data_IF_477478737528
#
_entry.id   IF_477478737528
#
_cell.length_a   1.000
_cell.length_b   1.000
_cell.length_c   1.000
_cell.angle_alpha   90.00
_cell.angle_beta   90.00
_cell.angle_gamma   90.00
#
_symmetry.space_group_name_H-M   'P 1'
#
loop_
_entity.id
_entity.type
_entity.pdbx_description
1 polymer ?
#
# COMPACT_ATOMS: atom_id res chain seq x y z
N UNK A 1 22.52 21.74 -3.02
CA UNK A 1 22.36 20.93 -2.36
C UNK A 1 21.07 19.88 -2.66
N UNK A 2 21.91 18.85 -3.10
CA UNK A 2 21.04 17.78 -3.54
C UNK A 2 21.06 16.48 -3.20
N UNK A 3 19.97 16.64 -1.81
CA UNK A 3 19.84 14.94 -1.46
C UNK A 3 18.57 14.94 -1.58
N UNK A 4 17.79 14.45 -2.43
CA UNK A 4 16.59 13.64 -2.43
C UNK A 4 16.62 12.25 -3.16
N UNK A 5 16.03 11.40 -2.21
CA UNK A 5 16.30 9.81 -2.36
C UNK A 5 16.80 9.51 -1.13
N UNK A 6 16.15 9.40 0.11
CA UNK A 6 16.00 8.50 1.46
C UNK A 6 16.35 7.29 1.20
N UNK A 7 17.13 6.53 1.58
CA UNK A 7 17.69 5.57 1.34
C UNK A 7 16.53 4.58 1.43
N UNK A 8 16.64 3.66 0.53
CA UNK A 8 15.29 2.42 0.23
C UNK A 8 15.72 0.89 0.52
N UNK A 9 15.11 0.38 1.41
CA UNK A 9 15.32 -0.88 2.02
C UNK A 9 14.48 -1.94 1.56
N UNK A 10 14.75 -3.01 0.78
CA UNK A 10 13.73 -3.93 0.27
C UNK A 10 13.74 -4.67 1.94
N UNK A 11 12.74 -5.06 2.20
CA UNK A 11 12.32 -5.88 3.06
C UNK A 11 11.51 -7.20 3.07
N UNK A 12 10.69 -6.71 1.87
CA UNK A 12 9.90 -8.42 1.18
C UNK A 12 9.34 -8.00 -0.26
N UNK A 13 9.57 -8.87 -0.92
CA UNK A 13 8.70 -9.22 -2.45
C UNK A 13 7.34 -9.49 -2.58
N UNK A 14 6.91 -9.12 -3.53
CA UNK A 14 5.50 -9.78 -4.09
C UNK A 14 5.54 -11.15 -4.98
N UNK A 15 4.81 -11.83 -4.79
CA UNK A 15 4.74 -12.80 -6.00
C UNK A 15 4.71 -12.96 -7.00
N UNK A 16 4.51 -11.22 -7.97
CA UNK A 16 4.56 -10.95 -9.13
C UNK A 16 6.15 -10.19 -9.16
N UNK A 17 7.04 -9.89 -8.46
CA UNK A 17 8.52 -9.79 -8.18
C UNK A 17 8.37 -8.46 -7.80
N UNK A 18 7.18 -7.77 -7.54
CA UNK A 18 7.48 -6.26 -6.96
C UNK A 18 7.66 -6.55 -5.72
N UNK A 19 8.08 -4.91 -5.13
CA UNK A 19 9.14 -4.86 -3.83
C UNK A 19 8.24 -3.90 -3.10
N UNK A 20 8.28 -4.64 -1.31
CA UNK A 20 8.07 -3.57 -0.36
C UNK A 20 9.56 -3.13 0.36
N UNK A 21 9.59 -1.53 0.60
CA UNK A 21 10.77 -1.27 0.56
C UNK A 21 10.45 -0.52 1.84
N UNK A 22 11.33 0.00 3.05
CA UNK A 22 11.34 1.02 3.80
C UNK A 22 11.94 2.31 3.30
N UNK A 23 11.41 3.12 3.60
CA UNK A 23 11.75 4.74 3.42
C UNK A 23 12.70 5.73 4.46
N UNK A 24 13.75 5.72 4.30
CA UNK A 24 14.91 6.49 4.85
C UNK A 24 15.66 5.62 6.72
N UNK A 25 16.09 6.05 7.27
CA UNK A 25 16.77 5.61 8.67
C UNK A 25 15.73 5.26 9.50
N UNK A 26 15.99 4.21 10.15
CA UNK A 26 15.11 3.72 11.30
C UNK A 26 14.92 2.32 11.29
N UNK A 27 13.73 1.79 11.96
CA UNK A 27 13.63 0.41 12.31
C UNK A 27 12.13 0.43 11.46
N UNK A 28 11.13 -0.60 11.91
CA UNK A 28 9.76 -0.92 11.98
C UNK A 28 8.60 0.27 11.42
N UNK A 29 9.14 1.27 11.95
CA UNK A 29 8.22 2.31 11.81
C UNK A 29 8.64 3.16 10.78
N UNK A 30 9.29 3.15 10.01
CA UNK A 30 9.91 3.90 9.00
C UNK A 30 8.45 3.59 7.84
N UNK A 31 8.61 4.75 7.08
CA UNK A 31 7.33 4.78 5.70
C UNK A 31 7.66 3.68 4.73
N UNK A 32 6.56 2.70 4.38
CA UNK A 32 6.37 1.54 3.19
C UNK A 32 6.19 2.30 2.12
N UNK A 33 6.87 2.05 1.10
CA UNK A 33 6.55 2.29 -0.45
C UNK A 33 6.49 0.42 -1.02
N UNK A 34 5.71 0.68 -2.05
CA UNK A 34 5.59 -0.36 -2.76
C UNK A 34 6.43 0.27 -3.76
N UNK A 35 7.08 -0.86 -5.03
CA UNK A 35 7.70 -0.22 -5.77
C UNK A 35 7.26 -1.91 -7.00
N UNK A 36 6.77 -1.52 -8.03
CA UNK A 36 5.99 -1.87 -9.11
C UNK A 36 7.49 -2.32 -10.14
N UNK A 37 7.27 -3.68 -10.69
CA UNK A 37 8.58 -3.82 -12.00
C UNK A 37 7.82 -3.25 -12.93
N UNK A 38 6.47 -2.66 -13.54
CA UNK A 38 6.62 -1.54 -13.98
C UNK A 38 6.71 -0.08 -13.90
N UNK A 39 7.23 0.05 -13.09
CA UNK A 39 7.99 1.90 -13.46
C UNK A 39 7.06 2.29 -11.98
N UNK A 40 6.38 2.00 -11.43
CA UNK A 40 5.24 2.15 -10.55
C UNK A 40 6.19 2.45 -8.65
N UNK A 41 5.84 3.29 -8.48
CA UNK A 41 5.46 3.59 -6.63
C UNK A 41 5.57 4.46 -6.01
N UNK A 42 5.16 3.95 -5.52
CA UNK A 42 3.84 4.75 -3.95
C UNK A 42 4.22 4.31 -2.73
N UNK A 43 3.63 5.42 -1.56
CA UNK A 43 3.34 4.97 -0.07
C UNK A 43 2.60 3.92 0.00
N UNK A 44 2.06 3.04 1.16
CA UNK A 44 1.30 2.11 1.41
C UNK A 44 0.96 2.54 3.09
N UNK A 45 2.32 2.69 4.03
CA UNK A 45 1.50 2.38 5.49
C UNK A 45 2.84 3.77 5.76
N UNK A 46 2.81 3.68 7.13
CA UNK A 46 3.43 4.35 7.68
C UNK A 46 3.81 3.30 8.84
N UNK A 47 4.71 2.63 8.38
CA UNK A 47 5.93 1.58 9.59
C UNK A 47 4.91 0.21 9.28
N UNK A 48 5.48 -1.10 9.46
CA UNK A 48 4.97 -2.11 8.97
C UNK A 48 3.84 -2.91 9.50
N UNK A 49 3.55 -2.38 11.01
CA UNK A 49 2.14 -2.46 11.62
C UNK A 49 0.72 -2.04 10.85
N UNK A 50 0.84 -0.65 10.27
CA UNK A 50 0.00 -0.43 9.25
C UNK A 50 0.02 -0.88 7.82
N UNK A 51 1.12 -1.51 7.50
CA UNK A 51 0.95 -2.32 6.12
C UNK A 51 0.85 -3.67 6.43
N UNK A 52 0.74 -4.48 7.77
CA UNK A 52 0.32 -5.44 7.86
C UNK A 52 -1.51 -5.24 8.01
N UNK A 53 -1.67 -4.36 8.59
CA UNK A 53 -3.32 -4.06 8.93
C UNK A 53 -3.58 -3.68 7.80
N UNK A 54 -3.35 -3.08 6.32
CA UNK A 54 -3.96 -2.76 5.08
C UNK A 54 -3.89 -3.97 4.40
N UNK A 55 -3.06 -5.01 4.58
CA UNK A 55 -3.04 -6.43 3.50
C UNK A 55 -4.25 -7.29 4.88
N UNK A 56 -4.18 -7.04 5.57
CA UNK A 56 -5.47 -8.07 6.34
C UNK A 56 -6.77 -7.51 5.67
N UNK A 57 -6.83 -5.82 6.00
CA UNK A 57 -8.55 -5.76 5.47
C UNK A 57 -8.52 -5.20 4.23
N UNK A 58 -7.80 -5.11 3.24
CA UNK A 58 -7.84 -4.94 1.92
C UNK A 58 -6.48 -5.94 0.67
N UNK A 59 -7.03 -6.98 0.92
CA UNK A 59 -5.59 -7.18 0.06
C UNK A 59 -5.87 -7.71 -1.50
N UNK A 60 -6.92 -7.16 -1.97
CA UNK A 60 -6.73 -6.35 -3.44
C UNK A 60 -6.60 -5.05 -3.41
N UNK A 61 -5.91 -4.31 -2.27
CA UNK A 61 -5.79 -3.16 -2.49
C UNK A 61 -4.80 -2.47 -3.97
N UNK A 62 -4.02 -3.40 -4.99
CA UNK A 62 -3.70 -3.08 -5.98
C UNK A 62 -4.83 -2.84 -6.95
N UNK A 63 -5.61 -3.05 -6.78
CA UNK A 63 -7.07 -3.18 -7.82
C UNK A 63 -7.28 -1.75 -7.48
N UNK A 64 -7.08 -1.08 -7.00
CA UNK A 64 -7.66 -0.04 -5.82
C UNK A 64 -7.30 1.71 -6.90
N UNK A 65 -6.15 1.72 -7.33
CA UNK A 65 -5.57 2.99 -8.31
C UNK A 65 -6.66 3.07 -9.50
N UNK A 66 -6.99 4.69 -9.60
CA UNK A 66 -7.84 4.68 -10.44
C UNK A 66 -9.68 4.35 -10.45
N UNK A 67 -9.62 3.37 -9.57
CA UNK A 67 -11.26 3.03 -9.11
C UNK A 67 -12.01 4.03 -8.12
N UNK A 68 -13.38 3.58 -9.01
CA UNK A 68 -14.67 4.46 -8.38
C UNK A 68 -15.00 3.71 -6.92
N UNK A 69 -15.83 4.54 -5.88
CA UNK A 69 -16.06 3.86 -4.84
C UNK A 69 -16.95 2.18 -5.49
N UNK A 70 -18.06 2.30 -6.51
CA UNK A 70 -18.51 1.16 -7.20
C UNK A 70 -17.70 0.18 -7.71
N UNK A 71 -16.76 0.53 -8.52
CA UNK A 71 -15.72 -0.53 -8.99
C UNK A 71 -15.46 -1.24 -7.75
N UNK A 72 -14.44 -0.49 -6.68
CA UNK A 72 -13.76 -0.86 -5.75
C UNK A 72 -14.90 -1.26 -5.12
N UNK A 73 -15.93 -1.90 -4.56
CA UNK A 73 -17.11 -2.82 -4.65
C UNK A 73 -17.04 -4.14 -5.31
N UNK A 74 -16.95 -3.47 -6.20
CA UNK A 74 -17.75 -4.52 -7.22
C UNK A 74 -16.02 -5.73 -7.04
N UNK A 75 -14.32 -5.35 -6.90
CA UNK A 75 -13.44 -6.13 -7.07
C UNK A 75 -13.83 -6.78 -5.71
N UNK A 76 -13.62 -6.49 -4.28
CA UNK A 76 -14.37 -6.79 -3.65
C UNK A 76 -15.13 -7.84 -3.00
N UNK A 77 -15.87 -7.68 -3.83
CA UNK A 77 -17.23 -9.06 -3.70
C UNK A 77 -16.22 -9.89 -4.87
N UNK A 78 -15.93 -9.38 -6.05
CA UNK A 78 -15.13 -10.75 -6.75
C UNK A 78 -14.35 -11.58 -6.07
N UNK A 79 -13.50 -10.66 -5.38
CA UNK A 79 -12.30 -11.64 -4.13
C UNK A 79 -13.03 -12.37 -3.11
N UNK A 80 -14.42 -11.98 -2.29
CA UNK A 80 -14.82 -12.37 -1.84
C UNK A 80 -15.43 -14.00 -2.62
N UNK A 81 -15.94 -13.72 -3.51
CA UNK A 81 -16.36 -14.98 -4.70
C UNK A 81 -15.80 -16.03 -4.70
N UNK A 82 -14.04 -15.79 -5.07
CA UNK A 82 -13.26 -16.46 -5.07
C UNK A 82 -12.21 -16.68 -3.81
N UNK A 83 -13.07 -16.07 -2.52
CA UNK A 83 -12.17 -16.76 -1.43
C UNK A 83 -13.13 -16.46 -0.46
N UNK A 84 -14.17 -17.16 -0.21
CA UNK A 84 -15.46 -17.33 0.42
C UNK A 84 -15.09 -17.69 2.36
N UNK A 85 -14.36 -18.19 2.17
CA UNK A 85 -13.47 -18.16 3.94
C UNK A 85 -12.64 -16.53 4.11
N UNK A 86 -12.41 -15.69 3.36
CA UNK A 86 -11.51 -14.96 3.62
C UNK A 86 -11.24 -13.99 4.74
N UNK A 87 -12.75 -13.52 5.33
CA UNK A 87 -12.84 -13.15 6.89
C UNK A 87 -12.18 -14.08 7.84
N UNK A 88 -12.50 -15.19 7.60
CA UNK A 88 -11.79 -16.42 8.74
C UNK A 88 -10.68 -16.32 8.45
N UNK A 89 -10.15 -16.74 7.12
CA UNK A 89 -8.36 -16.65 6.67
C UNK A 89 -8.06 -14.98 7.44
N UNK A 90 -8.09 -13.62 7.35
CA UNK A 90 -7.75 -13.23 7.65
C UNK A 90 -8.16 -12.43 9.70
N UNK A 91 -9.00 -13.09 9.95
CA UNK A 91 -9.26 -13.13 11.61
C UNK A 91 -7.86 -14.10 12.14
N UNK A 92 -8.01 -15.63 11.58
CA UNK A 92 -6.91 -16.12 11.78
C UNK A 92 -5.08 -15.72 11.74
N UNK A 93 -4.80 -14.97 10.56
CA UNK A 93 -3.61 -14.49 10.82
C UNK A 93 -3.96 -13.09 11.37
N UNK A 94 -4.87 -12.15 11.73
CA UNK A 94 -4.78 -11.22 12.60
C UNK A 94 -4.15 -12.03 13.67
N UNK A 95 -4.81 -12.96 14.53
CA UNK A 95 -4.53 -13.46 16.00
C UNK A 95 -3.30 -13.76 15.58
N UNK A 96 -2.67 -14.46 14.56
CA UNK A 96 -1.45 -14.85 14.72
C UNK A 96 -0.74 -14.05 14.63
N UNK A 97 -0.61 -13.19 14.23
CA UNK A 97 0.07 -11.73 14.49
C UNK A 97 0.12 -11.03 15.61
N UNK A 98 -0.89 -11.48 16.99
CA UNK A 98 -1.51 -10.57 17.92
C UNK A 98 -1.84 -9.52 17.64
N UNK A 99 -2.88 -9.23 16.03
CA UNK A 99 -3.79 -8.64 16.46
C UNK A 99 -4.98 -8.66 16.42
N UNK A 100 -5.67 -7.73 17.06
CA UNK A 100 -7.02 -7.79 17.69
C UNK A 100 -8.12 -7.72 16.08
N UNK A 101 -8.82 -9.00 15.53
CA UNK A 101 -9.06 -8.74 14.39
C UNK A 101 -10.53 -7.77 14.51
N UNK A 102 -11.00 -7.45 15.76
CA UNK A 102 -11.95 -6.30 15.71
C UNK A 102 -11.53 -4.63 15.50
N UNK A 103 -9.96 -4.56 15.74
CA UNK A 103 -8.98 -3.71 15.45
C UNK A 103 -9.07 -3.20 14.30
N UNK A 104 -8.90 -4.15 13.34
CA UNK A 104 -8.90 -4.15 11.63
C UNK A 104 -9.16 -3.07 11.42
N UNK A 105 -8.95 -2.32 10.19
CA UNK A 105 -9.78 -1.31 9.59
C UNK A 105 -10.60 -1.83 8.51
N UNK A 106 -11.66 -0.92 8.85
CA UNK A 106 -12.68 -1.21 7.69
C UNK A 106 -12.14 -1.37 6.20
N UNK A 107 -12.81 -1.76 5.26
CA UNK A 107 -12.43 -1.45 4.14
C UNK A 107 -12.23 0.12 3.57
N UNK A 108 -12.91 0.42 3.60
CA UNK A 108 -13.56 2.25 3.53
C UNK A 108 -12.18 3.24 4.44
N UNK A 109 -12.01 2.68 5.49
CA UNK A 109 -10.62 3.39 6.08
C UNK A 109 -9.59 3.35 5.51
N UNK A 110 -9.33 2.14 5.15
CA UNK A 110 -7.86 1.56 5.00
C UNK A 110 -7.49 2.10 3.29
N UNK A 111 -8.72 2.28 2.66
CA UNK A 111 -8.83 2.74 1.13
C UNK A 111 -8.18 4.55 1.47
N UNK A 112 -9.20 4.64 2.05
CA UNK A 112 -9.27 6.26 2.61
C UNK A 112 -7.62 6.79 3.23
N UNK A 113 -7.20 5.71 3.68
CA UNK A 113 -5.71 5.71 3.91
C UNK A 113 -4.54 5.82 3.42
N UNK A 114 -4.77 4.90 1.82
CA UNK A 114 -4.00 5.16 1.12
C UNK A 114 -4.28 6.25 0.20
N UNK A 115 -5.08 6.61 0.40
CA UNK A 115 -5.62 8.11 -0.43
C UNK A 115 -4.34 8.98 -0.07
N UNK A 116 -5.26 9.08 1.26
CA UNK A 116 -4.30 10.24 2.36
C UNK A 116 -2.31 10.28 1.94
N UNK A 117 -1.84 9.30 2.09
CA UNK A 117 -0.76 8.86 2.29
C UNK A 117 0.15 9.15 0.70
N UNK A 118 -0.86 8.90 -0.53
CA UNK A 118 -0.78 8.84 -1.71
C UNK A 118 -0.81 10.28 -2.28
N UNK A 119 -1.63 11.26 -1.76
CA UNK A 119 -1.65 13.08 -2.11
C UNK A 119 -1.08 13.76 -0.85
N UNK A 120 -0.23 13.44 0.15
CA UNK A 120 -0.10 14.26 1.55
C UNK A 120 1.54 14.45 1.32
N UNK A 121 1.93 15.16 2.38
CA UNK A 121 3.54 15.40 2.81
C UNK A 121 4.66 14.11 2.50
N UNK A 122 3.60 12.49 2.87
CA UNK A 122 4.55 11.49 2.76
C UNK A 122 4.40 11.11 1.29
N UNK A 123 3.28 11.47 0.28
CA UNK A 123 4.12 11.17 -1.47
C UNK A 123 5.53 12.50 -1.56
N UNK A 124 5.87 12.69 -1.52
CA UNK A 124 7.04 13.83 -1.32
C UNK A 124 7.94 13.50 -0.77
N UNK A 125 7.90 13.01 0.70
CA UNK A 125 9.13 12.51 1.50
C UNK A 125 9.08 11.24 0.87
N UNK A 126 8.44 9.98 0.15
CA UNK A 126 8.64 8.85 -0.18
C UNK A 126 8.68 8.55 -1.38
N UNK A 127 9.42 10.02 -2.77
CA UNK A 127 9.31 9.48 -3.85
C UNK A 127 10.39 8.74 -4.13
N UNK A 128 10.00 7.68 -5.13
CA UNK A 128 11.16 6.60 -5.25
C UNK A 128 11.67 7.34 -6.59
N UNK A 129 13.29 7.13 -6.71
CA UNK A 129 14.17 8.17 -7.83
C UNK A 129 14.36 6.54 -8.49
N UNK A 130 13.97 6.25 -9.46
CA UNK A 130 14.52 4.78 -10.37
C UNK A 130 16.37 4.72 -10.93
N UNK A 131 17.16 3.97 -11.14
CA UNK A 131 18.70 3.83 -11.70
C UNK A 131 18.59 4.94 -12.80
N UNK A 132 17.73 5.54 -13.71
CA UNK A 132 18.17 6.84 -14.30
C UNK A 132 18.08 7.90 -13.93
N UNK A 133 17.79 7.96 -12.80
CA UNK A 133 17.80 9.49 -11.77
C UNK A 133 16.62 10.13 -12.41
N UNK A 134 15.68 9.62 -12.87
CA UNK A 134 14.03 10.24 -12.88
C UNK A 134 13.04 9.58 -11.69
N UNK A 135 11.98 9.92 -11.32
CA UNK A 135 11.42 9.20 -10.29
C UNK A 135 10.43 8.26 -11.35
N UNK A 136 10.21 7.37 -10.41
CA UNK A 136 9.11 6.45 -10.76
C UNK A 136 7.86 7.33 -10.86
N UNK A 137 6.62 6.46 -12.01
CA UNK A 137 5.31 7.23 -11.60
C UNK A 137 4.58 6.42 -10.09
N UNK A 138 3.99 7.65 -10.15
CA UNK A 138 3.08 7.65 -8.44
C UNK A 138 2.08 6.30 -8.76
N UNK A 139 2.00 5.13 -8.03
CA UNK A 139 1.46 4.32 -7.65
C UNK A 139 -0.01 4.22 -7.78
N UNK A 140 -0.20 5.45 -6.98
CA UNK A 140 -1.70 5.82 -7.22
C UNK A 140 -1.83 7.61 -7.39
N UNK A 141 -3.26 7.32 -8.26
CA UNK A 141 -3.34 8.68 -9.33
C UNK A 141 -3.81 9.85 -8.67
N UNK A 142 -2.69 10.84 -8.81
CA UNK A 142 -2.66 12.28 -7.30
C UNK A 142 -3.12 12.71 -8.24
N UNK A 143 -4.26 13.00 -9.52
CA UNK A 143 -4.61 13.96 -10.19
C UNK A 143 -6.31 13.85 -9.35
N UNK A 144 -7.38 14.85 -9.73
CA UNK A 144 -8.58 14.93 -9.48
C UNK A 144 -9.00 14.43 -10.28
N UNK A 145 -9.36 13.54 -11.26
CA UNK A 145 -10.10 12.82 -12.77
C UNK A 145 -11.36 14.40 -12.14
N UNK A 146 -11.28 15.44 -13.12
CA UNK A 146 -11.96 16.30 -13.17
C UNK A 146 -12.79 15.56 -14.51
N UNK A 147 -14.61 15.56 -14.34
CA UNK A 147 -15.30 15.82 -15.54
C UNK A 147 -14.90 16.34 -16.88
#
# INVERSE_FOLDING_TARGET
>A
MNTSGARLEQFARAGSGDAFCFVGEGGEERPVVYVSLDGEAGPLALGLAELVRLCLAVPWWRDAPGRTAEELRAIADEYREDMPDLDRRRDRAARALGLDPAKLPSEATALARLVELSRGPWAAACLVVGHEGDPLDPLFDTAPTHP
#
